data_IF_757451677442
#
_entry.id   IF_757451677442
#
_cell.length_a   1.000
_cell.length_b   1.000
_cell.length_c   1.000
_cell.angle_alpha   90.00
_cell.angle_beta   90.00
_cell.angle_gamma   90.00
#
_symmetry.space_group_name_H-M   'P 1'
#
loop_
_entity.id
_entity.type
_entity.pdbx_description
1 polymer ?
#
# COMPACT_ATOMS: atom_id res chain seq x y z
N UNK A 1 38.41 35.97 0.25
CA UNK A 1 37.36 35.62 1.34
C UNK A 1 36.19 34.53 0.63
N UNK A 2 36.79 33.28 0.07
CA UNK A 2 35.82 32.16 -0.22
C UNK A 2 34.53 31.56 0.29
N UNK A 3 33.19 32.29 0.30
CA UNK A 3 32.08 31.55 0.82
C UNK A 3 32.52 29.82 0.03
N UNK A 4 32.26 29.30 1.28
CA UNK A 4 32.62 27.77 1.65
C UNK A 4 30.23 27.29 0.85
N UNK A 5 30.11 26.78 0.27
CA UNK A 5 28.98 26.18 -0.19
C UNK A 5 28.97 25.00 0.72
N UNK A 6 28.34 24.58 1.85
CA UNK A 6 27.81 23.62 2.30
C UNK A 6 27.04 23.01 0.87
N UNK A 7 26.92 22.08 0.63
CA UNK A 7 25.98 21.20 -0.20
C UNK A 7 25.23 20.81 1.32
N UNK A 8 23.95 20.82 1.02
CA UNK A 8 22.84 20.44 1.65
C UNK A 8 22.59 18.63 2.37
N UNK A 9 22.63 18.48 3.27
CA UNK A 9 22.72 16.71 4.11
C UNK A 9 22.16 16.21 3.59
N UNK A 10 22.66 14.96 3.08
CA UNK A 10 21.82 13.95 2.23
C UNK A 10 20.72 13.43 2.95
N UNK A 11 19.49 13.67 2.27
CA UNK A 11 18.40 13.12 2.81
C UNK A 11 18.47 11.44 3.37
N UNK A 12 18.78 10.89 4.70
CA UNK A 12 18.65 9.47 5.23
C UNK A 12 17.88 8.72 3.93
N UNK A 13 17.42 7.83 3.42
CA UNK A 13 17.03 7.14 2.89
C UNK A 13 15.36 6.80 3.92
N UNK A 14 14.63 6.83 2.90
CA UNK A 14 13.62 6.41 3.86
C UNK A 14 13.27 5.08 3.73
N UNK A 15 13.22 3.99 5.39
CA UNK A 15 13.03 3.22 4.54
C UNK A 15 12.13 2.25 4.67
N UNK A 16 12.09 0.93 3.77
CA UNK A 16 11.28 0.31 3.06
C UNK A 16 10.97 -0.85 3.63
N UNK A 17 9.87 -1.32 4.37
CA UNK A 17 9.49 -2.42 5.12
C UNK A 17 8.30 -3.47 4.44
N UNK A 18 8.74 -4.93 4.53
CA UNK A 18 7.56 -5.95 4.09
C UNK A 18 6.77 -5.45 5.36
N UNK A 19 7.05 -5.91 6.40
CA UNK A 19 6.21 -5.73 8.25
C UNK A 19 7.40 -5.78 9.00
N UNK A 20 7.95 -4.61 9.39
CA UNK A 20 8.74 -4.16 10.36
C UNK A 20 9.98 -4.39 10.40
N UNK A 21 10.83 -3.36 9.73
CA UNK A 21 12.74 -3.83 9.91
C UNK A 21 12.67 -5.36 9.14
N UNK A 22 12.16 -6.31 8.80
CA UNK A 22 12.48 -6.99 7.66
C UNK A 22 12.94 -6.44 6.43
N UNK A 23 13.97 -7.75 5.84
CA UNK A 23 14.63 -7.05 4.57
C UNK A 23 13.13 -7.03 3.75
N UNK A 24 12.91 -6.04 2.65
CA UNK A 24 11.98 -6.04 1.28
C UNK A 24 11.79 -7.25 0.75
N UNK A 25 10.86 -7.93 1.09
CA UNK A 25 10.56 -9.36 0.19
C UNK A 25 9.15 -8.88 -0.07
N UNK A 26 8.43 -9.27 -1.37
CA UNK A 26 7.30 -9.63 -1.89
C UNK A 26 6.60 -9.83 -0.51
N UNK A 27 5.34 -8.70 -0.25
CA UNK A 27 4.57 -9.50 0.57
C UNK A 27 3.24 -10.96 -0.09
N UNK A 28 3.04 -11.60 0.67
CA UNK A 28 1.93 -12.58 0.26
C UNK A 28 1.20 -11.92 -0.36
N UNK A 29 0.76 -12.26 -1.37
CA UNK A 29 -0.72 -11.52 -2.12
C UNK A 29 -1.38 -12.44 -1.52
N UNK A 30 -2.15 -12.87 -0.20
CA UNK A 30 -3.14 -13.02 0.03
C UNK A 30 -2.96 -12.48 1.60
N UNK A 31 -1.37 -12.08 1.97
CA UNK A 31 -1.12 -11.12 3.40
C UNK A 31 -2.27 -10.30 3.76
N UNK A 32 -2.81 -10.97 5.40
CA UNK A 32 -3.79 -10.11 5.70
C UNK A 32 -3.34 -10.33 7.53
N UNK A 33 -2.66 -9.36 8.24
CA UNK A 33 -2.48 -9.16 9.45
C UNK A 33 -3.28 -7.90 10.31
N UNK A 34 -3.18 -8.60 11.45
CA UNK A 34 -4.27 -7.76 12.87
C UNK A 34 -3.27 -7.48 13.47
N UNK A 35 -2.80 -6.52 14.45
CA UNK A 35 -2.27 -6.06 15.69
C UNK A 35 -3.25 -5.17 16.65
N UNK A 36 -2.82 -5.18 17.40
CA UNK A 36 -3.31 -4.04 18.36
C UNK A 36 -2.33 -2.82 18.42
N UNK A 37 -2.51 -1.51 18.89
CA UNK A 37 -1.64 -0.26 18.68
C UNK A 37 -0.79 -0.91 19.75
N UNK A 38 -1.08 -1.02 20.92
CA UNK A 38 -0.21 -0.86 21.95
C UNK A 38 0.82 -2.04 21.98
N UNK A 39 0.55 -3.25 21.16
CA UNK A 39 1.21 -4.47 21.29
C UNK A 39 2.60 -4.54 20.11
N UNK A 40 2.19 -3.16 19.04
CA UNK A 40 3.00 -2.57 17.76
C UNK A 40 3.72 -1.78 18.24
N UNK A 41 3.40 -0.37 19.23
CA UNK A 41 4.23 1.03 19.56
C UNK A 41 4.68 0.77 20.95
N UNK A 42 3.92 0.27 22.24
CA UNK A 42 4.22 0.17 23.30
C UNK A 42 6.12 -0.14 23.02
N UNK A 43 6.86 -1.22 22.42
CA UNK A 43 7.91 -1.18 22.47
C UNK A 43 8.55 -0.40 21.77
N UNK A 44 8.54 0.35 21.48
CA UNK A 44 9.07 1.52 20.62
C UNK A 44 8.70 3.17 20.94
N UNK A 45 8.33 3.16 22.02
CA UNK A 45 7.95 4.43 22.85
C UNK A 45 6.66 5.03 22.19
N UNK A 46 5.81 4.21 21.59
CA UNK A 46 4.44 4.58 20.94
C UNK A 46 5.04 5.73 19.92
N UNK A 47 5.97 5.68 19.10
CA UNK A 47 6.37 5.71 17.69
C UNK A 47 6.76 4.77 17.23
N UNK A 48 5.89 4.96 15.82
CA UNK A 48 6.49 4.32 14.48
C UNK A 48 7.17 5.70 13.89
N UNK A 49 8.72 4.87 13.47
CA UNK A 49 8.94 6.30 12.21
C UNK A 49 8.98 6.08 11.30
N UNK A 50 9.33 6.97 10.30
CA UNK A 50 8.24 7.41 8.89
C UNK A 50 9.15 5.87 7.93
N UNK A 51 8.04 5.54 7.35
CA UNK A 51 8.17 4.32 6.52
C UNK A 51 7.31 4.53 5.12
N UNK A 52 7.28 3.56 4.23
CA UNK A 52 6.31 2.66 3.45
C UNK A 52 6.61 1.35 3.35
N UNK A 53 5.48 0.98 3.22
CA UNK A 53 5.00 -0.46 2.52
C UNK A 53 4.85 -0.27 0.75
N UNK A 54 5.53 -1.01 0.72
CA UNK A 54 5.34 -1.21 -1.12
C UNK A 54 3.94 -1.55 -1.71
N UNK A 55 3.62 -3.00 -0.93
CA UNK A 55 2.63 -3.82 -1.64
C UNK A 55 1.20 -3.77 -0.59
N UNK A 56 1.61 -3.52 0.48
CA UNK A 56 0.58 -3.18 1.49
C UNK A 56 -0.45 -1.94 2.36
N UNK A 57 -1.50 -2.00 2.08
CA UNK A 57 -2.17 -0.98 3.43
C UNK A 57 -2.57 -1.18 4.34
N UNK A 58 -2.21 0.16 5.27
CA UNK A 58 -2.79 -0.10 6.60
C UNK A 58 -3.96 1.00 6.52
N UNK A 59 -4.96 0.09 8.00
CA UNK A 59 -5.93 0.94 8.45
C UNK A 59 -5.72 0.51 9.66
N UNK A 60 -5.37 1.99 10.69
CA UNK A 60 -5.58 2.08 11.55
C UNK A 60 -7.42 2.47 12.27
N UNK A 61 -7.44 1.32 13.00
CA UNK A 61 -8.49 2.35 14.11
C UNK A 61 -8.52 2.46 15.51
N UNK A 62 -8.67 4.02 15.80
CA UNK A 62 -8.11 4.46 17.30
C UNK A 62 -9.52 4.32 17.72
N UNK A 63 -9.53 2.82 18.96
CA UNK A 63 -11.22 3.35 19.70
C UNK A 63 -10.80 4.08 20.47
N UNK A 64 -9.66 4.76 21.47
CA UNK A 64 -9.48 5.19 22.19
C UNK A 64 -8.07 5.96 22.42
N UNK A 65 -7.66 6.77 23.45
CA UNK A 65 -6.64 7.88 22.82
C UNK A 65 -6.43 8.92 21.88
N UNK A 66 -5.09 8.74 20.82
CA UNK A 66 -5.12 9.73 20.22
C UNK A 66 -3.55 9.61 19.81
N UNK A 67 -3.03 10.91 19.22
CA UNK A 67 -1.60 10.98 18.24
C UNK A 67 -1.56 11.89 16.96
N UNK A 68 -0.40 11.45 16.58
CA UNK A 68 0.06 12.66 15.19
C UNK A 68 0.36 11.39 14.16
N UNK A 69 -0.33 11.08 13.00
CA UNK A 69 -0.15 10.67 11.84
C UNK A 69 0.89 11.77 11.20
N UNK A 70 2.05 11.11 10.78
CA UNK A 70 2.91 11.86 9.49
C UNK A 70 2.57 11.23 8.12
N UNK A 71 2.08 11.67 7.04
CA UNK A 71 2.14 11.00 5.82
C UNK A 71 2.68 11.99 4.91
N UNK A 72 3.69 11.60 4.08
CA UNK A 72 4.90 12.35 3.48
C UNK A 72 4.94 14.07 3.99
N UNK A 73 4.53 14.56 3.42
CA UNK A 73 5.05 16.69 4.41
C UNK A 73 4.10 17.00 4.83
N UNK A 74 3.00 16.23 5.94
CA UNK A 74 1.77 16.26 6.24
C UNK A 74 1.22 16.09 7.48
N UNK A 75 1.00 16.55 8.29
CA UNK A 75 0.49 15.72 9.64
C UNK A 75 -1.10 15.97 9.63
N UNK A 76 -1.54 15.02 10.57
CA UNK A 76 -3.09 14.86 10.40
C UNK A 76 -2.95 14.25 12.53
N UNK A 77 -3.24 15.14 13.39
CA UNK A 77 -3.86 14.92 14.70
C UNK A 77 -5.50 14.06 14.48
N UNK A 78 -5.52 12.92 15.38
CA UNK A 78 -6.21 12.15 15.35
C UNK A 78 -6.84 11.60 17.33
N UNK A 79 -8.01 11.25 17.19
CA UNK A 79 -8.35 11.00 18.61
C UNK A 79 -8.86 9.88 18.98
N UNK A 80 -9.90 9.38 19.57
CA UNK A 80 -10.77 8.97 19.93
C UNK A 80 -11.70 8.31 18.75
N UNK A 81 -12.23 7.42 18.21
CA UNK A 81 -12.98 6.78 17.15
C UNK A 81 -12.14 7.17 15.97
N UNK A 82 -11.28 7.01 15.48
CA UNK A 82 -10.73 7.57 14.18
C UNK A 82 -10.41 6.25 13.52
N UNK A 83 -10.15 6.78 12.31
CA UNK A 83 -9.69 5.78 11.33
C UNK A 83 -8.43 6.56 10.47
N UNK A 84 -7.58 5.98 10.14
CA UNK A 84 -6.73 6.18 9.46
C UNK A 84 -6.05 5.34 8.76
N UNK A 85 -5.73 5.93 7.39
CA UNK A 85 -5.91 4.99 6.44
C UNK A 85 -4.13 5.28 5.02
N UNK A 86 -3.27 4.36 5.28
CA UNK A 86 -2.03 4.54 4.48
C UNK A 86 -2.09 3.49 3.47
N UNK A 87 -2.58 3.90 2.28
CA UNK A 87 -2.29 3.78 1.31
C UNK A 87 -0.96 2.69 0.58
N UNK A 88 -0.73 1.71 -0.06
CA UNK A 88 0.33 0.99 -0.52
C UNK A 88 1.31 2.11 -1.22
N UNK A 89 2.78 2.13 -0.98
CA UNK A 89 3.57 2.76 -1.09
C UNK A 89 3.40 4.29 -0.64
N UNK A 90 2.84 4.99 0.29
CA UNK A 90 2.57 6.43 1.08
C UNK A 90 3.78 6.07 1.81
N UNK A 91 4.37 7.87 2.08
CA UNK A 91 5.49 7.40 3.47
C UNK A 91 4.70 7.83 4.41
N UNK A 92 4.93 6.80 5.64
CA UNK A 92 3.88 7.53 7.01
C UNK A 92 4.49 6.81 8.06
N UNK A 93 4.14 7.28 9.25
CA UNK A 93 4.28 7.14 10.63
C UNK A 93 3.93 7.65 11.55
N UNK A 94 3.73 7.03 12.85
CA UNK A 94 2.66 7.53 13.82
C UNK A 94 3.70 7.89 15.50
N UNK A 95 2.97 8.87 16.36
CA UNK A 95 3.08 9.34 17.49
C UNK A 95 2.26 8.88 17.92
N UNK A 96 1.68 8.21 18.88
CA UNK A 96 0.57 7.76 19.62
C UNK A 96 0.72 8.32 21.19
N UNK A 97 -0.64 9.00 21.23
CA UNK A 97 -0.26 9.04 22.85
C UNK A 97 0.03 7.93 23.83
N UNK A 98 0.57 7.91 24.74
CA UNK A 98 0.62 6.81 25.60
C UNK A 98 -0.86 6.19 26.19
N UNK A 99 -0.85 4.48 26.08
CA UNK A 99 -2.17 3.96 26.01
C UNK A 99 -3.34 4.06 25.39
N UNK A 100 -3.24 4.51 24.13
CA UNK A 100 -3.91 4.74 22.68
C UNK A 100 -4.01 3.21 22.56
N UNK A 101 -5.01 2.83 22.18
CA UNK A 101 -6.04 1.47 22.56
C UNK A 101 -6.81 1.70 20.63
N UNK A 102 -6.11 0.60 19.72
CA UNK A 102 -7.09 0.28 18.57
C UNK A 102 -6.66 -0.76 17.87
N UNK A 103 -6.47 -0.99 16.63
CA UNK A 103 -6.28 -2.08 16.37
C UNK A 103 -5.32 -1.48 14.56
N UNK A 104 -4.17 -2.21 14.44
CA UNK A 104 -3.93 -2.38 13.10
C UNK A 104 -3.92 -3.39 12.23
N UNK A 105 -4.68 -2.87 10.93
CA UNK A 105 -4.90 -4.13 10.04
C UNK A 105 -4.09 -3.65 9.09
N UNK A 106 -3.14 -4.67 8.72
CA UNK A 106 -2.07 -4.45 7.41
C UNK A 106 -2.56 -5.48 5.90
N UNK A 107 -2.97 -5.20 5.18
CA UNK A 107 -3.35 -6.21 4.02
C UNK A 107 -2.80 -5.75 2.29
N UNK A 108 -2.43 -6.80 1.92
CA UNK A 108 -2.08 -6.68 0.35
C UNK A 108 -2.95 -5.89 -0.48
N UNK A 109 -2.34 -4.98 -1.08
CA UNK A 109 -3.13 -4.48 -2.27
C UNK A 109 -4.35 -4.59 -3.16
N UNK A 110 -3.87 -6.04 -3.60
CA UNK A 110 -4.82 -6.65 -4.41
C UNK A 110 -6.16 -7.41 -3.92
N UNK A 111 -5.95 -7.23 -2.17
CA UNK A 111 -7.33 -7.88 -1.53
C UNK A 111 -8.37 -6.84 -1.55
N UNK A 112 -8.32 -5.50 -1.83
CA UNK A 112 -8.88 -4.60 -1.51
C UNK A 112 -9.94 -4.23 -2.96
N UNK A 113 -11.36 -4.12 -3.18
CA UNK A 113 -11.91 -4.09 -4.11
C UNK A 113 -11.60 -2.66 -4.49
N UNK A 114 -11.59 -2.70 -6.09
CA UNK A 114 -11.49 -1.29 -6.44
C UNK A 114 -12.15 0.32 -6.11
N UNK A 115 -13.32 0.21 -6.06
CA UNK A 115 -14.15 1.05 -5.80
C UNK A 115 -13.47 1.24 -4.26
N UNK A 116 -13.54 0.13 -3.57
CA UNK A 116 -13.38 0.34 -1.96
C UNK A 116 -11.79 1.01 -1.62
N UNK A 117 -11.42 0.67 -2.62
CA UNK A 117 -9.42 0.91 -2.61
C UNK A 117 -9.48 2.69 -2.80
N UNK A 118 -10.31 3.47 -3.55
CA UNK A 118 -10.42 4.41 -4.47
C UNK A 118 -11.37 5.12 -3.13
N UNK A 119 -11.86 5.02 -2.36
CA UNK A 119 -12.68 5.64 -1.05
C UNK A 119 -11.60 5.57 -0.12
N UNK A 120 -11.09 4.83 0.18
CA UNK A 120 -10.04 4.20 1.43
C UNK A 120 -8.57 5.50 0.74
N UNK A 121 -8.11 5.24 -0.26
CA UNK A 121 -7.10 6.44 -0.90
C UNK A 121 -7.38 7.81 -1.05
N UNK A 122 -8.72 8.33 -0.93
CA UNK A 122 -9.19 9.80 -0.57
C UNK A 122 -8.80 9.76 0.87
N UNK A 123 -8.76 9.15 1.60
CA UNK A 123 -8.56 9.48 2.96
C UNK A 123 -7.69 9.26 3.49
N UNK A 124 -7.00 10.35 4.83
CA UNK A 124 -5.60 9.91 5.66
C UNK A 124 -5.86 9.50 6.92
N UNK A 125 -6.90 10.46 7.68
CA UNK A 125 -7.55 10.79 9.11
C UNK A 125 -9.13 11.49 9.01
N UNK A 126 -9.57 10.55 9.60
CA UNK A 126 -11.24 11.14 9.76
C UNK A 126 -11.90 10.39 11.17
N UNK A 127 -13.00 11.28 11.98
CA UNK A 127 -13.69 10.77 13.00
C UNK A 127 -14.73 9.82 12.40
N UNK A 128 -14.78 8.16 12.85
CA UNK A 128 -16.21 7.73 12.42
C UNK A 128 -17.33 7.49 13.68
N UNK A 129 -16.67 7.88 14.39
CA UNK A 129 -17.88 8.14 15.64
C UNK A 129 -18.68 6.95 15.98
N UNK A 130 -20.13 6.38 15.82
CA UNK A 130 -20.62 5.40 16.30
C UNK A 130 -19.78 3.91 15.58
N UNK A 131 -19.90 4.50 14.05
CA UNK A 131 -19.13 3.37 13.32
C UNK A 131 -17.82 2.67 13.70
N UNK A 132 -16.93 3.20 14.60
CA UNK A 132 -15.52 2.78 15.24
C UNK A 132 -15.87 1.55 16.01
N UNK A 133 -17.01 1.22 16.81
CA UNK A 133 -17.28 0.44 17.47
C UNK A 133 -18.03 -0.96 16.87
N UNK A 134 -17.97 -1.37 15.64
CA UNK A 134 -18.53 -2.04 14.82
C UNK A 134 -17.48 -2.50 13.75
N UNK A 135 -16.50 -1.75 13.66
CA UNK A 135 -15.10 -2.16 13.22
C UNK A 135 -14.28 -2.65 13.74
N UNK A 136 -14.53 -1.99 15.02
CA UNK A 136 -13.26 -2.89 16.26
C UNK A 136 -13.59 -4.22 16.40
N UNK A 137 -14.93 -4.44 16.53
CA UNK A 137 -15.41 -5.94 16.45
C UNK A 137 -15.17 -6.51 15.42
N UNK A 138 -14.88 -6.49 14.41
CA UNK A 138 -14.63 -7.23 13.37
C UNK A 138 -13.21 -7.02 12.87
N UNK A 139 -12.87 -6.45 13.02
CA UNK A 139 -11.27 -6.64 13.38
C UNK A 139 -10.82 -7.41 14.13
N UNK A 140 -11.23 -7.11 16.00
CA UNK A 140 -11.08 -8.59 16.70
C UNK A 140 -11.14 -9.88 16.60
N UNK A 141 -12.37 -10.10 15.63
CA UNK A 141 -12.75 -10.96 15.08
C UNK A 141 -11.88 -11.80 14.08
N UNK A 142 -11.55 -10.92 12.89
CA UNK A 142 -10.73 -11.28 12.06
C UNK A 142 -9.09 -11.31 12.52
N UNK A 143 -8.97 -10.75 13.73
CA UNK A 143 -7.29 -11.54 14.28
C UNK A 143 -7.72 -13.02 15.00
N UNK A 144 -9.06 -13.15 15.28
CA UNK A 144 -8.79 -14.30 15.75
C UNK A 144 -9.37 -15.70 14.85
N UNK A 145 -9.37 -15.46 14.10
CA UNK A 145 -10.01 -15.98 12.47
C UNK A 145 -8.31 -16.32 11.86
N UNK A 146 -7.75 -15.28 11.80
CA UNK A 146 -5.90 -15.48 11.21
C UNK A 146 -5.62 -16.45 12.53
N UNK A 147 -5.28 -15.94 13.34
CA UNK A 147 -5.19 -16.72 14.69
C UNK A 147 -5.22 -18.33 14.70
N UNK A 148 -7.04 -19.14 13.89
CA UNK A 148 -7.16 -19.84 14.32
C UNK A 148 -6.24 -21.04 12.89
N UNK A 149 -6.14 -20.29 11.69
CA UNK A 149 -5.37 -20.96 10.98
C UNK A 149 -6.23 -21.77 10.05
N UNK A 150 -5.50 -22.30 9.00
CA UNK A 150 -6.19 -23.38 7.95
C UNK A 150 -6.82 -22.74 6.99
N UNK A 151 -7.11 -23.67 6.16
CA UNK A 151 -7.55 -22.90 5.15
C UNK A 151 -9.26 -22.25 5.28
N UNK A 152 -9.80 -22.78 5.77
CA UNK A 152 -11.11 -21.99 6.25
C UNK A 152 -10.86 -20.35 7.48
N UNK A 153 -9.78 -20.81 7.83
CA UNK A 153 -9.35 -19.63 8.62
C UNK A 153 -9.45 -18.66 7.41
N UNK A 154 -8.55 -18.38 6.72
CA UNK A 154 -7.83 -17.79 5.25
C UNK A 154 -9.01 -17.10 4.55
N UNK A 155 -9.66 -18.53 4.13
CA UNK A 155 -11.35 -18.06 3.47
C UNK A 155 -12.26 -16.92 4.63
N UNK A 156 -11.94 -17.05 5.88
CA UNK A 156 -12.81 -16.59 6.81
C UNK A 156 -12.56 -15.02 6.81
N UNK A 157 -11.14 -14.90 6.75
CA UNK A 157 -10.29 -13.64 7.06
C UNK A 157 -10.69 -12.75 5.28
N UNK A 158 -10.86 -13.24 4.84
CA UNK A 158 -10.82 -12.71 3.49
C UNK A 158 -12.11 -11.88 3.49
N UNK A 159 -13.30 -12.63 3.70
CA UNK A 159 -14.18 -12.49 3.94
C UNK A 159 -14.82 -11.36 5.03
N UNK A 160 -14.15 -11.13 5.98
CA UNK A 160 -14.01 -10.60 6.81
C UNK A 160 -13.47 -9.74 6.91
N UNK A 161 -12.33 -9.18 6.01
CA UNK A 161 -11.17 -7.92 5.49
C UNK A 161 -12.41 -7.17 4.39
N UNK A 162 -12.60 -8.09 3.53
CA UNK A 162 -13.88 -7.38 2.85
C UNK A 162 -14.64 -6.44 3.79
N UNK A 163 -15.66 -7.14 4.46
CA UNK A 163 -16.51 -6.45 5.29
C UNK A 163 -15.90 -5.16 6.15
N UNK A 164 -14.99 -5.51 6.54
CA UNK A 164 -14.26 -4.26 7.40
C UNK A 164 -13.89 -3.06 6.72
N UNK A 165 -13.49 -3.37 5.20
CA UNK A 165 -12.86 -2.25 4.37
C UNK A 165 -14.51 -1.54 3.41
N UNK A 166 -15.64 -2.12 3.98
CA UNK A 166 -16.61 -1.77 3.33
C UNK A 166 -17.13 -1.01 4.34
N UNK A 167 -17.38 -1.50 5.49
CA UNK A 167 -17.63 -0.35 7.00
C UNK A 167 -16.92 0.54 6.51
N UNK A 168 -15.70 0.51 6.53
CA UNK A 168 -14.58 1.47 6.98
C UNK A 168 -14.82 3.10 6.04
N UNK A 169 -15.03 2.57 4.56
CA UNK A 169 -15.47 3.59 3.40
C UNK A 169 -17.09 3.76 3.42
N UNK A 170 -17.63 3.02 4.36
CA UNK A 170 -19.18 3.48 4.37
C UNK A 170 -19.15 5.05 5.36
N UNK A 171 -18.41 4.43 6.66
CA UNK A 171 -18.01 5.25 7.58
C UNK A 171 -17.40 6.72 7.35
N UNK A 172 -16.33 6.66 6.47
CA UNK A 172 -15.57 7.87 5.70
C UNK A 172 -16.67 8.94 4.64
N UNK A 173 -17.42 7.72 3.97
CA UNK A 173 -18.16 8.49 3.05
C UNK A 173 -19.79 9.13 4.06
N UNK A 174 -19.55 8.58 5.41
CA UNK A 174 -21.24 8.98 6.13
C UNK A 174 -20.72 9.91 6.74
N UNK A 175 -19.39 10.10 7.38
CA UNK A 175 -19.10 11.10 8.41
C UNK A 175 -19.22 12.28 8.06
N UNK A 176 -19.82 13.38 8.83
CA UNK A 176 -19.14 14.65 8.66
C UNK A 176 -17.48 14.48 8.61
N UNK A 177 -16.37 14.05 7.45
CA UNK A 177 -15.60 13.96 7.68
C UNK A 177 -15.14 15.40 7.69
N UNK A 178 -14.46 15.46 9.09
CA UNK A 178 -13.68 16.66 9.13
C UNK A 178 -12.52 16.62 8.15
N UNK A 179 -13.14 17.30 6.98
CA UNK A 179 -12.82 17.52 5.78
C UNK A 179 -11.22 18.15 5.68
N UNK A 180 -10.30 17.59 6.64
CA UNK A 180 -8.90 17.66 6.87
C UNK A 180 -8.17 17.53 5.46
N UNK A 181 -7.87 18.30 4.45
CA UNK A 181 -7.28 18.08 3.43
C UNK A 181 -7.64 17.19 2.58
N UNK A 182 -9.02 17.80 1.39
CA UNK A 182 -8.63 16.99 0.18
C UNK A 182 -7.61 16.69 -0.18
N UNK A 183 -6.80 15.57 -0.85
CA UNK A 183 -5.88 14.77 -1.33
C UNK A 183 -5.44 15.86 -2.05
N UNK A 184 -4.15 16.73 -1.49
CA UNK A 184 -3.61 17.36 -2.43
C UNK A 184 -3.34 16.99 -3.77
N UNK A 185 -3.23 17.87 -5.04
CA UNK A 185 -3.58 17.81 -6.40
C UNK A 185 -2.77 16.68 -6.61
N UNK A 186 -1.44 16.40 -6.33
CA UNK A 186 -0.28 15.22 -6.66
C UNK A 186 -1.02 14.03 -5.34
N UNK A 187 -1.36 13.70 -4.91
CA UNK A 187 -1.80 12.80 -4.51
C UNK A 187 -3.29 11.93 -5.23
N UNK A 188 -4.41 12.98 -5.17
CA UNK A 188 -5.17 12.46 -6.31
C UNK A 188 -4.42 11.81 -7.74
N UNK A 189 -3.74 12.83 -8.34
CA UNK A 189 -3.55 12.56 -9.91
C UNK A 189 -2.44 11.04 -9.78
N UNK A 190 -1.91 10.90 -8.37
CA UNK A 190 -1.30 9.59 -8.12
C UNK A 190 -2.08 8.27 -8.20
N UNK A 191 -3.28 8.55 -7.44
CA UNK A 191 -4.43 7.86 -7.33
C UNK A 191 -4.83 7.21 -8.48
N UNK A 192 -5.10 8.04 -9.25
CA UNK A 192 -6.23 8.29 -10.51
C UNK A 192 -4.58 7.30 -11.79
N UNK A 193 -3.33 7.71 -11.39
CA UNK A 193 -2.45 7.35 -12.01
C UNK A 193 -2.39 5.51 -12.04
N UNK A 194 -2.53 5.03 -10.22
CA UNK A 194 -2.39 3.78 -9.75
C UNK A 194 -4.00 3.01 -10.98
N UNK A 195 -4.88 3.81 -10.35
CA UNK A 195 -5.83 2.93 -10.98
C UNK A 195 -5.97 2.38 -12.82
N UNK A 196 -5.22 3.87 -13.35
CA UNK A 196 -4.95 3.66 -14.75
C UNK A 196 -3.80 2.30 -15.40
N UNK A 197 -2.64 2.19 -14.04
CA UNK A 197 -1.95 1.08 -14.35
C UNK A 197 -2.49 -0.35 -13.92
N UNK A 198 -3.52 -0.16 -13.43
CA UNK A 198 -4.34 -1.40 -13.08
C UNK A 198 -5.26 -1.82 -14.16
N UNK A 199 -6.14 -0.63 -14.55
CA UNK A 199 -6.62 -0.79 -15.71
C UNK A 199 -6.66 -1.23 -17.07
N UNK A 200 -4.92 -0.78 -17.12
CA UNK A 200 -3.87 -0.95 -18.93
C UNK A 200 -2.81 -2.11 -18.28
N UNK A 201 -2.86 -3.12 -17.11
CA UNK A 201 -1.85 -4.01 -17.06
C UNK A 201 -1.97 -4.38 -18.18
N UNK A 202 -0.70 -4.77 -18.87
CA UNK A 202 -0.51 -6.12 -19.88
C UNK A 202 -0.74 -5.14 -21.58
N UNK A 203 -1.20 -4.31 -21.33
CA UNK A 203 -1.51 -3.23 -22.61
C UNK A 203 -0.07 -2.45 -23.18
N UNK A 204 0.88 -2.65 -21.94
CA UNK A 204 2.28 -2.22 -22.05
C UNK A 204 2.46 -0.65 -22.38
N UNK A 205 2.04 0.21 -21.71
CA UNK A 205 1.44 1.52 -21.73
C UNK A 205 2.69 2.21 -21.27
N UNK A 206 3.39 2.80 -21.94
CA UNK A 206 4.48 4.02 -21.19
C UNK A 206 4.08 4.67 -20.24
N UNK A 207 4.49 5.39 -19.54
CA UNK A 207 4.48 6.19 -18.83
C UNK A 207 4.17 7.86 -19.61
N UNK A 208 4.39 7.84 -21.14
CA UNK A 208 3.85 9.23 -21.62
C UNK A 208 2.34 8.90 -22.15
N UNK A 209 2.02 8.31 -22.69
CA UNK A 209 0.72 7.43 -22.58
C UNK A 209 -0.23 7.54 -21.85
N UNK A 210 0.35 6.92 -20.45
CA UNK A 210 -0.42 7.31 -19.23
C UNK A 210 -0.82 8.75 -18.77
N UNK A 211 0.61 9.33 -18.79
CA UNK A 211 0.46 10.82 -18.70
C UNK A 211 -1.09 11.64 -19.81
N UNK A 212 -0.79 10.99 -21.02
CA UNK A 212 -1.47 12.07 -21.97
C UNK A 212 -2.71 11.49 -21.40
N UNK A 213 -3.30 10.29 -21.34
CA UNK A 213 -4.84 9.89 -21.07
C UNK A 213 -4.90 10.45 -19.84
N UNK A 214 -4.27 10.90 -18.61
CA UNK A 214 -4.89 11.52 -17.43
C UNK A 214 -5.00 13.04 -17.90
N UNK A 215 -4.49 13.48 -18.90
CA UNK A 215 -4.45 15.04 -19.22
C UNK A 215 -3.14 15.94 -18.51
N UNK A 216 -2.19 14.94 -18.63
CA UNK A 216 -1.30 16.04 -17.11
C UNK A 216 0.05 15.65 -18.70
N UNK A 217 1.35 16.60 -18.12
CA UNK A 217 2.73 16.10 -19.30
C UNK A 217 3.20 15.24 -17.95
N UNK A 218 3.90 14.48 -18.82
CA UNK A 218 5.06 13.68 -18.13
C UNK A 218 5.83 14.26 -16.87
N UNK A 219 5.75 15.42 -17.06
CA UNK A 219 7.15 15.95 -15.99
C UNK A 219 6.12 16.36 -14.66
N UNK A 220 4.37 16.93 -15.28
CA UNK A 220 3.66 17.20 -14.18
C UNK A 220 3.24 15.79 -13.31
N UNK A 221 3.48 14.96 -14.37
CA UNK A 221 3.24 13.12 -13.42
C UNK A 221 4.29 12.75 -12.53
N UNK A 222 5.53 13.40 -12.98
CA UNK A 222 6.61 12.71 -12.29
C UNK A 222 6.68 13.68 -10.67
N UNK A 223 6.64 14.83 -11.10
CA UNK A 223 6.57 15.79 -10.34
C UNK A 223 5.48 15.13 -8.69
N UNK A 224 4.59 14.90 -9.38
CA UNK A 224 3.31 14.40 -8.70
C UNK A 224 3.86 13.18 -8.23
N UNK A 225 4.10 12.37 -8.85
CA UNK A 225 4.71 10.88 -7.94
C UNK A 225 5.83 11.05 -7.03
N UNK A 226 6.74 12.02 -7.43
CA UNK A 226 8.06 11.99 -5.95
C UNK A 226 7.44 12.60 -5.05
N UNK A 227 6.76 13.30 -5.44
CA UNK A 227 5.87 14.25 -4.35
C UNK A 227 4.99 13.65 -2.98
N UNK A 228 3.87 12.67 -3.88
CA UNK A 228 2.85 12.15 -2.93
C UNK A 228 3.55 10.33 -2.80
N UNK A 229 4.29 10.16 -3.44
CA UNK A 229 4.87 8.19 -3.26
C UNK A 229 6.48 8.43 -3.30
N UNK A 230 7.48 9.76 -3.44
CA UNK A 230 8.65 9.13 -3.01
C UNK A 230 8.92 8.23 -4.42
N UNK A 231 8.16 8.00 -5.48
CA UNK A 231 8.64 7.33 -6.67
C UNK A 231 8.60 7.77 -8.07
N UNK A 232 9.60 7.25 -8.68
CA UNK A 232 8.96 7.97 -10.09
C UNK A 232 7.99 6.56 -10.93
N UNK A 233 6.78 7.36 -11.73
CA UNK A 233 6.01 6.90 -12.43
C UNK A 233 6.53 5.32 -13.40
N UNK A 234 7.70 5.64 -13.78
CA UNK A 234 8.10 4.36 -14.44
C UNK A 234 8.09 3.34 -13.47
N UNK A 235 8.93 3.15 -12.19
CA UNK A 235 9.11 3.02 -11.01
C UNK A 235 7.48 1.73 -10.82
N UNK A 236 6.64 3.14 -10.11
CA UNK A 236 4.96 2.05 -9.74
C UNK A 236 4.78 1.45 -11.19
N UNK A 237 4.81 1.65 -12.51
CA UNK A 237 4.79 0.98 -13.19
C UNK A 237 5.48 -0.59 -13.66
N UNK A 238 6.68 -0.95 -13.54
CA UNK A 238 7.30 -1.69 -13.05
C UNK A 238 7.03 -2.49 -11.80
N UNK A 239 6.80 -1.93 -10.93
CA UNK A 239 6.37 -2.54 -9.62
C UNK A 239 5.36 -3.49 -9.53
N UNK A 240 3.99 -2.89 -10.15
CA UNK A 240 2.74 -3.18 -10.20
C UNK A 240 2.72 -4.57 -11.77
N UNK A 241 3.71 -4.14 -12.72
CA UNK A 241 4.22 -5.50 -13.48
C UNK A 241 5.04 -6.64 -13.28
N UNK A 242 5.56 -6.10 -12.06
CA UNK A 242 6.24 -7.30 -11.81
C UNK A 242 5.26 -8.06 -10.81
N UNK A 243 4.58 -7.79 -9.74
CA UNK A 243 3.96 -8.41 -9.05
C UNK A 243 3.11 -9.15 -9.52
N UNK A 244 2.13 -8.72 -10.83
CA UNK A 244 1.80 -9.33 -11.71
C UNK A 244 2.03 -10.90 -12.33
N UNK A 245 3.15 -10.12 -12.58
CA UNK A 245 4.53 -11.53 -13.57
C UNK A 245 4.95 -12.65 -12.56
N UNK A 246 5.17 -12.60 -11.12
CA UNK A 246 5.36 -13.36 -10.13
C UNK A 246 4.16 -14.14 -9.93
N UNK A 247 2.44 -13.27 -9.98
CA UNK A 247 1.41 -14.21 -9.94
C UNK A 247 1.52 -15.27 -11.10
N UNK A 248 1.34 -14.80 -12.32
CA UNK A 248 1.62 -15.24 -13.48
C UNK A 248 2.58 -17.05 -13.00
N UNK A 249 3.71 -16.39 -12.85
CA UNK A 249 4.82 -17.38 -12.87
C UNK A 249 4.18 -18.71 -11.72
N UNK A 250 3.74 -17.86 -10.73
CA UNK A 250 3.61 -19.11 -9.57
C UNK A 250 2.55 -19.89 -9.34
N UNK A 251 1.42 -19.35 -9.72
CA UNK A 251 0.07 -20.09 -10.00
C UNK A 251 -0.42 -20.31 -11.64
N UNK A 252 0.23 -19.72 -12.21
CA UNK A 252 -0.12 -20.33 -13.53
C UNK A 252 0.82 -21.38 -14.48
N UNK A 253 -0.15 -21.66 -15.50
CA UNK A 253 0.93 -23.10 -16.25
C UNK A 253 1.29 -22.52 -17.53
N UNK A 254 0.86 -21.68 -17.93
CA UNK A 254 1.08 -20.61 -18.91
C UNK A 254 2.01 -20.62 -19.53
N UNK A 255 2.79 -20.37 -20.41
CA UNK A 255 4.54 -20.63 -21.37
C UNK A 255 4.77 -19.52 -20.86
N UNK A 256 6.07 -18.93 -20.47
CA UNK A 256 6.55 -17.76 -20.09
C UNK A 256 6.84 -16.71 -21.02
N UNK A 257 6.90 -17.24 -22.34
CA UNK A 257 6.13 -16.37 -23.54
C UNK A 257 5.02 -15.94 -23.77
N UNK A 258 3.82 -16.74 -23.37
CA UNK A 258 2.81 -16.41 -23.35
C UNK A 258 3.03 -15.21 -21.66
N UNK A 259 3.24 -15.51 -21.06
CA UNK A 259 3.16 -14.38 -19.41
C UNK A 259 3.79 -13.29 -20.27
N UNK A 260 4.61 -13.18 -21.09
CA UNK A 260 5.15 -11.92 -21.33
C UNK A 260 3.97 -11.28 -22.43
N UNK A 261 4.00 -11.81 -23.14
CA UNK A 261 2.50 -10.67 -24.26
C UNK A 261 1.61 -10.48 -23.32
N UNK A 262 1.05 -11.27 -22.10
CA UNK A 262 -0.02 -11.11 -21.51
C UNK A 262 0.45 -9.55 -20.57
N UNK A 263 1.77 -9.20 -20.64
CA UNK A 263 1.79 -8.26 -19.63
C UNK A 263 2.33 -6.98 -20.31
N UNK A 264 1.90 -7.24 -22.15
CA UNK A 264 2.37 -6.01 -22.85
C UNK A 264 3.76 -6.24 -23.51
N UNK A 265 4.26 -7.53 -23.23
CA UNK A 265 5.79 -7.02 -24.04
C UNK A 265 6.03 -7.44 -25.30
N UNK A 266 6.61 -6.95 -25.68
CA UNK A 266 6.44 -7.46 -27.33
C UNK A 266 7.68 -8.56 -27.64
N UNK A 267 8.38 -8.68 -27.19
CA UNK A 267 9.43 -9.26 -26.73
C UNK A 267 9.69 -9.89 -25.65
N UNK A 268 9.43 -11.19 -25.53
CA UNK A 268 9.54 -12.35 -24.52
C UNK A 268 10.90 -12.92 -23.93
N UNK A 269 12.01 -12.53 -24.93
CA UNK A 269 13.68 -12.24 -24.29
C UNK A 269 13.56 -11.59 -23.62
N UNK A 270 12.91 -9.85 -24.09
CA UNK A 270 13.23 -8.93 -23.25
C UNK A 270 12.48 -9.08 -21.46
N UNK A 271 11.39 -9.46 -22.23
CA UNK A 271 11.08 -9.73 -20.16
C UNK A 271 11.88 -10.29 -19.98
N UNK A 272 12.44 -11.76 -19.57
CA UNK A 272 13.05 -12.72 -19.34
C UNK A 272 14.19 -11.88 -18.39
N UNK A 273 15.01 -11.31 -20.00
CA UNK A 273 16.16 -10.24 -19.17
C UNK A 273 15.89 -9.40 -17.89
N UNK A 274 14.60 -8.62 -18.36
CA UNK A 274 13.85 -7.42 -17.43
C UNK A 274 13.67 -8.07 -15.94
N UNK A 275 12.98 -9.14 -16.32
CA UNK A 275 12.73 -10.00 -15.02
C UNK A 275 13.42 -10.13 -13.90
N UNK A 276 15.07 -11.04 -14.85
CA UNK A 276 15.84 -11.44 -14.04
C UNK A 276 17.02 -10.52 -13.16
N UNK A 277 16.82 -9.38 -14.05
CA UNK A 277 17.55 -8.15 -13.73
C UNK A 277 17.14 -7.67 -12.25
N UNK A 278 15.59 -7.78 -12.02
CA UNK A 278 15.44 -7.22 -10.95
C UNK A 278 15.17 -8.03 -10.06
N UNK A 279 14.18 -9.24 -10.20
CA UNK A 279 14.49 -10.70 -9.16
C UNK A 279 15.27 -11.33 -8.87
N UNK A 280 16.59 -11.24 -9.74
CA UNK A 280 18.12 -11.93 -9.33
C UNK A 280 18.09 -13.80 -10.10
N UNK A 281 16.63 -13.72 -10.79
CA UNK A 281 16.69 -15.19 -11.36
C UNK A 281 15.81 -15.32 -12.65
N UNK A 282 16.00 -16.08 -13.55
CA UNK A 282 15.06 -15.89 -14.97
C UNK A 282 13.29 -16.59 -14.48
N UNK A 283 12.38 -16.17 -14.92
CA UNK A 283 11.02 -16.38 -14.92
C UNK A 283 11.26 -18.15 -14.86
N UNK A 284 11.37 -18.56 -15.80
CA UNK A 284 11.61 -20.43 -15.68
C UNK A 284 12.08 -20.73 -14.55
N UNK A 285 13.36 -20.24 -13.77
CA UNK A 285 13.70 -21.06 -12.32
C UNK A 285 13.29 -20.22 -11.39
N UNK A 286 12.39 -19.12 -11.61
CA UNK A 286 11.43 -18.58 -10.70
C UNK A 286 10.47 -19.05 -10.17
N UNK A 287 9.80 -19.79 -11.40
CA UNK A 287 8.73 -20.62 -11.76
C UNK A 287 8.53 -22.11 -10.39
N UNK A 288 9.90 -22.94 -10.88
CA UNK A 288 10.67 -24.13 -10.43
C UNK A 288 10.37 -24.08 -8.56
N UNK A 289 11.06 -22.70 -8.47
CA UNK A 289 11.17 -22.55 -6.97
C UNK A 289 9.66 -22.29 -6.51
N UNK A 290 9.11 -22.04 -6.74
CA UNK A 290 7.44 -21.78 -6.20
C UNK A 290 6.86 -22.43 -6.59
N UNK A 291 7.19 -23.62 -7.27
CA UNK A 291 6.12 -25.26 -7.37
C UNK A 291 7.04 -26.16 -6.60
N UNK A 292 8.29 -25.55 -5.36
CA UNK A 292 8.47 -26.90 -4.64
C UNK A 292 7.52 -26.55 -3.57
N UNK A 293 6.92 -27.85 -2.81
CA UNK A 293 6.37 -28.07 -1.60
C UNK A 293 7.49 -27.73 -0.25
#
# INVERSE_FOLDING_TARGET
MAASHRLPAEAKPIPRYTLYDEPVRPADPRFIHVETIASRSAPRDWTIRSHAHRDLHQLLLIADGGGVMQAEAEQWRFGPASLLIAPAGLVHGYRFDPATRGHILSFADRLAHPDVAEQLASARAASIGKAALAIDRQLARLGTELTAGGALGLLAGEALLSLVLVEAARALGAGEAGRSAVPGREAALVARFRRQIEARLGEGWSVAQHALALGVSVSRLRTACASASGQAPIRMLQDRTMIEARRLLTHGTAPVSAIAYALGFADPAYFSRWFARIEGVPPGEYRRKGTQP
#
